data_IF_504382156552
#
_entry.id   IF_504382156552
#
_cell.length_a   1.000
_cell.length_b   1.000
_cell.length_c   1.000
_cell.angle_alpha   90.00
_cell.angle_beta   90.00
_cell.angle_gamma   90.00
#
_symmetry.space_group_name_H-M   'P 1'
#
loop_
_entity.id
_entity.type
_entity.pdbx_description
1 polymer ?
#
# COMPACT_ATOMS: atom_id res chain seq x y z
N UNK A 1 131.58 -19.55 17.58
CA UNK A 1 130.04 -18.24 19.09
C UNK A 1 129.05 -17.12 17.68
N UNK A 2 130.02 -16.43 16.76
CA UNK A 2 129.15 -15.79 15.95
C UNK A 2 128.17 -16.69 14.67
N UNK A 3 128.37 -17.98 14.27
CA UNK A 3 127.50 -18.85 13.60
C UNK A 3 126.25 -19.44 14.12
N UNK A 4 126.83 -19.94 15.47
CA UNK A 4 125.87 -20.38 15.94
C UNK A 4 124.46 -19.27 16.65
N UNK A 5 125.23 -18.61 17.13
CA UNK A 5 124.48 -17.05 17.26
C UNK A 5 123.52 -16.46 15.99
N UNK A 6 124.00 -16.49 14.92
CA UNK A 6 123.74 -16.37 13.51
C UNK A 6 122.05 -17.48 12.68
N UNK A 7 122.61 -18.58 13.39
CA UNK A 7 121.44 -19.74 13.26
C UNK A 7 120.29 -19.96 14.42
N UNK A 8 120.41 -19.29 15.44
CA UNK A 8 119.31 -19.09 16.43
C UNK A 8 118.33 -18.33 16.00
N UNK A 9 119.37 -17.26 15.87
CA UNK A 9 118.54 -15.68 14.87
C UNK A 9 117.21 -16.52 13.27
N UNK A 10 118.41 -17.04 12.79
CA UNK A 10 117.63 -17.42 11.82
C UNK A 10 116.40 -18.23 12.19
N UNK A 11 116.70 -19.76 13.31
CA UNK A 11 115.14 -20.22 13.65
C UNK A 11 114.30 -19.35 14.13
N UNK A 12 114.64 -18.13 14.79
CA UNK A 12 113.78 -17.21 15.68
C UNK A 12 113.09 -16.41 14.67
N UNK A 13 113.43 -16.01 13.46
CA UNK A 13 113.00 -15.05 12.66
C UNK A 13 111.78 -15.94 11.51
N UNK A 14 113.12 -17.33 11.90
CA UNK A 14 111.74 -18.36 10.72
C UNK A 14 109.97 -18.50 12.01
N UNK A 15 110.56 -19.23 12.77
CA UNK A 15 109.27 -19.23 13.83
C UNK A 15 108.54 -17.88 14.03
N UNK A 16 109.08 -16.69 14.21
CA UNK A 16 108.63 -15.56 14.20
C UNK A 16 107.62 -15.35 12.91
N UNK A 17 108.34 -15.41 11.68
CA UNK A 17 107.03 -15.29 10.77
C UNK A 17 106.43 -16.53 10.28
N UNK A 18 106.64 -17.88 10.58
CA UNK A 18 105.77 -18.93 10.64
C UNK A 18 104.14 -18.58 11.75
N UNK A 19 104.29 -18.21 13.03
CA UNK A 19 103.95 -17.47 13.92
C UNK A 19 103.13 -16.48 13.29
N UNK A 20 103.50 -15.57 12.66
CA UNK A 20 103.07 -14.45 11.97
C UNK A 20 102.14 -15.03 11.36
N UNK A 21 102.44 -15.89 10.58
CA UNK A 21 101.50 -16.42 9.44
C UNK A 21 100.05 -16.92 9.37
N UNK A 22 100.23 -17.71 10.83
CA UNK A 22 99.67 -18.56 11.61
C UNK A 22 98.20 -17.63 12.43
N UNK A 23 98.97 -16.72 13.26
CA UNK A 23 98.04 -15.93 13.34
C UNK A 23 96.98 -15.02 12.61
N UNK A 24 97.87 -14.38 11.31
CA UNK A 24 97.30 -14.23 10.48
C UNK A 24 96.28 -14.70 9.69
N UNK A 25 96.00 -16.44 9.87
CA UNK A 25 95.22 -17.07 9.05
C UNK A 25 94.26 -17.50 10.02
N UNK A 26 94.49 -17.91 11.36
CA UNK A 26 93.64 -17.87 12.14
C UNK A 26 92.93 -16.51 12.75
N UNK A 27 93.19 -15.40 12.47
CA UNK A 27 92.66 -14.28 11.93
C UNK A 27 91.81 -14.15 11.17
N UNK A 28 92.39 -14.25 10.01
CA UNK A 28 91.34 -14.62 8.56
C UNK A 28 90.22 -15.56 8.91
N UNK A 29 90.43 -16.96 9.55
CA UNK A 29 89.30 -17.84 9.36
C UNK A 29 88.05 -17.14 11.03
N UNK A 30 88.55 -16.73 11.94
CA UNK A 30 88.08 -15.99 12.91
C UNK A 30 87.19 -15.01 12.20
N UNK A 31 87.46 -14.03 11.54
CA UNK A 31 86.91 -13.32 10.91
C UNK A 31 85.56 -13.67 9.37
N UNK A 32 86.36 -14.97 9.13
CA UNK A 32 85.15 -15.78 8.39
C UNK A 32 83.85 -15.79 8.75
N UNK A 33 84.77 -16.79 9.95
CA UNK A 33 83.64 -17.65 10.89
C UNK A 33 82.69 -17.04 11.62
N UNK A 34 82.88 -15.38 12.07
CA UNK A 34 82.17 -14.14 12.60
C UNK A 34 81.08 -14.07 11.14
N UNK A 35 81.64 -13.84 10.14
CA UNK A 35 80.93 -13.40 8.78
C UNK A 35 80.15 -14.37 8.53
N UNK A 36 79.89 -15.48 8.33
CA UNK A 36 79.09 -16.85 8.42
C UNK A 36 77.97 -17.31 9.66
N UNK A 37 78.73 -16.91 10.61
CA UNK A 37 77.54 -16.61 11.74
C UNK A 37 76.68 -15.60 11.66
N UNK A 38 76.77 -14.69 11.51
CA UNK A 38 76.25 -13.40 11.45
C UNK A 38 75.19 -14.20 9.63
N UNK A 39 75.74 -14.43 9.11
CA UNK A 39 74.82 -14.53 7.92
C UNK A 39 73.97 -15.72 8.42
N UNK A 40 74.03 -16.61 9.08
CA UNK A 40 73.53 -17.86 9.39
C UNK A 40 72.44 -17.23 10.34
N UNK A 41 72.74 -15.82 11.42
CA UNK A 41 71.75 -15.84 12.14
C UNK A 41 70.49 -14.62 11.29
N UNK A 42 70.76 -14.08 10.64
CA UNK A 42 70.08 -13.23 9.19
C UNK A 42 69.32 -14.35 8.71
N UNK A 43 69.59 -15.38 8.32
CA UNK A 43 68.46 -16.42 7.54
C UNK A 43 68.05 -17.25 8.20
N UNK A 44 68.30 -17.15 9.36
CA UNK A 44 67.15 -17.72 10.68
C UNK A 44 66.22 -16.59 11.05
N UNK A 45 66.26 -15.82 11.16
CA UNK A 45 65.78 -14.39 11.52
C UNK A 45 65.00 -14.15 10.45
N UNK A 46 65.15 -14.28 8.92
CA UNK A 46 64.18 -14.19 7.60
C UNK A 46 63.34 -15.50 7.51
N UNK A 47 63.45 -16.79 7.91
CA UNK A 47 63.10 -18.26 8.41
C UNK A 47 62.14 -17.60 8.92
N UNK A 48 62.17 -17.09 10.04
CA UNK A 48 61.32 -17.29 10.98
C UNK A 48 60.45 -16.46 10.44
N UNK A 49 60.67 -15.04 10.39
CA UNK A 49 59.54 -14.29 10.31
C UNK A 49 58.66 -14.94 8.55
N UNK A 50 59.31 -15.63 7.64
CA UNK A 50 58.93 -16.11 6.45
C UNK A 50 57.45 -17.35 7.12
N UNK A 51 57.75 -18.01 8.01
CA UNK A 51 57.23 -18.93 8.69
C UNK A 51 55.89 -18.61 9.60
N UNK A 52 55.76 -17.10 10.24
CA UNK A 52 54.92 -16.55 10.99
C UNK A 52 53.69 -15.92 9.89
N UNK A 53 54.61 -15.64 8.44
CA UNK A 53 53.32 -14.85 7.26
C UNK A 53 52.81 -15.90 7.13
N UNK A 54 53.54 -17.06 6.79
CA UNK A 54 53.03 -18.58 6.43
C UNK A 54 51.70 -18.63 7.26
N UNK A 55 52.16 -18.70 8.05
CA UNK A 55 51.07 -19.52 9.38
C UNK A 55 49.75 -18.30 9.38
N UNK A 56 50.05 -16.47 9.13
CA UNK A 56 49.29 -16.16 9.07
C UNK A 56 48.37 -15.88 7.74
N UNK A 57 49.16 -16.15 6.41
CA UNK A 57 48.03 -16.44 5.36
C UNK A 57 47.39 -18.22 5.29
N UNK A 58 47.88 -18.89 6.23
CA UNK A 58 47.23 -20.28 5.96
C UNK A 58 45.47 -19.83 6.99
N UNK A 59 45.93 -18.91 8.27
CA UNK A 59 45.01 -18.65 8.78
C UNK A 59 43.91 -17.87 7.74
N UNK A 60 44.19 -17.02 7.32
CA UNK A 60 43.29 -15.83 6.52
C UNK A 60 42.59 -16.54 5.49
N UNK A 61 43.24 -17.43 4.98
CA UNK A 61 43.01 -18.19 3.55
C UNK A 61 41.96 -19.25 4.18
N UNK A 62 42.32 -19.85 5.21
CA UNK A 62 41.07 -20.34 5.85
C UNK A 62 39.77 -19.79 6.38
N UNK A 63 40.03 -18.77 6.88
CA UNK A 63 38.78 -17.64 6.99
C UNK A 63 38.26 -17.30 5.84
N UNK A 64 38.51 -17.31 4.83
CA UNK A 64 38.28 -16.63 3.79
C UNK A 64 37.47 -18.12 2.82
N UNK A 65 37.77 -19.08 2.95
CA UNK A 65 36.74 -20.47 2.00
C UNK A 65 35.77 -20.89 3.56
N UNK A 66 35.87 -20.72 4.82
CA UNK A 66 34.83 -20.43 5.13
C UNK A 66 33.49 -19.41 5.32
N UNK A 67 33.92 -18.25 5.07
CA UNK A 67 32.89 -17.30 4.49
C UNK A 67 32.58 -17.50 3.30
N UNK A 68 33.13 -17.49 2.04
CA UNK A 68 32.71 -17.90 1.11
C UNK A 68 31.78 -19.16 1.18
N UNK A 69 32.05 -20.61 1.44
CA UNK A 69 31.09 -21.56 1.85
C UNK A 69 29.68 -20.97 2.80
N UNK A 70 29.68 -20.13 3.81
CA UNK A 70 28.69 -19.41 4.26
C UNK A 70 27.81 -18.63 3.19
N UNK A 71 28.49 -18.13 2.41
CA UNK A 71 27.90 -16.70 1.31
C UNK A 71 27.31 -17.98 -0.13
N UNK A 72 27.93 -18.65 -0.37
CA UNK A 72 27.34 -19.88 -1.19
C UNK A 72 26.25 -20.51 -0.37
N UNK A 73 26.20 -20.79 0.92
CA UNK A 73 25.30 -21.32 1.20
C UNK A 73 23.70 -20.56 1.69
N UNK A 74 24.06 -19.50 1.74
CA UNK A 74 23.35 -18.02 2.19
C UNK A 74 22.27 -18.00 0.27
N UNK A 75 23.34 -17.68 -0.65
CA UNK A 75 22.88 -17.76 -1.85
C UNK A 75 21.77 -18.78 -2.45
N UNK A 76 22.42 -20.06 -2.20
CA UNK A 76 21.85 -21.23 -2.76
C UNK A 76 20.13 -21.21 -1.64
N UNK A 77 19.92 -20.69 -0.52
CA UNK A 77 18.79 -20.88 0.69
C UNK A 77 17.86 -19.84 -0.32
N UNK A 78 18.45 -18.34 -0.72
CA UNK A 78 17.89 -17.38 -1.37
C UNK A 78 17.23 -17.91 -3.07
N UNK A 79 18.14 -18.73 -3.61
CA UNK A 79 17.77 -19.48 -5.25
C UNK A 79 16.50 -20.46 -4.89
N UNK A 80 16.84 -21.00 -3.74
CA UNK A 80 14.90 -22.14 -3.28
C UNK A 80 14.31 -21.16 -3.00
N UNK A 81 14.78 -20.69 -2.08
CA UNK A 81 13.30 -19.04 -1.54
C UNK A 81 12.27 -18.72 -2.67
N UNK A 82 13.50 -17.91 -4.32
CA UNK A 82 13.07 -17.71 -5.24
C UNK A 82 12.50 -18.36 -6.22
N UNK A 83 13.01 -19.87 -6.21
CA UNK A 83 12.16 -21.08 -6.94
C UNK A 83 11.07 -21.80 -6.30
N UNK A 84 11.01 -21.39 -5.53
CA UNK A 84 9.63 -21.76 -4.59
C UNK A 84 8.33 -20.90 -4.84
N UNK A 85 9.10 -19.26 -4.87
CA UNK A 85 8.12 -18.35 -4.97
C UNK A 85 7.62 -18.50 -6.15
N UNK A 86 8.73 -18.50 -6.99
CA UNK A 86 8.32 -18.25 -8.88
C UNK A 86 7.10 -20.03 -8.98
N UNK A 87 7.21 -20.99 -8.60
CA UNK A 87 6.70 -22.24 -8.69
C UNK A 87 5.07 -22.30 -8.13
N UNK A 88 5.09 -21.34 -7.11
CA UNK A 88 4.02 -21.14 -6.43
C UNK A 88 3.02 -19.74 -7.24
N UNK A 89 3.98 -18.64 -8.08
CA UNK A 89 3.47 -17.90 -8.38
C UNK A 89 2.63 -18.38 -9.87
N UNK A 90 4.19 -19.36 -10.73
CA UNK A 90 4.32 -19.85 -11.86
C UNK A 90 2.74 -20.93 -11.76
N UNK A 91 1.94 -21.45 -10.81
CA UNK A 91 1.00 -21.88 -11.05
C UNK A 91 -0.41 -21.47 -10.84
N UNK A 92 -0.22 -19.98 -10.56
CA UNK A 92 -1.24 -18.48 -10.48
C UNK A 92 -0.92 -17.89 -11.81
N UNK A 93 -0.17 -17.95 -12.57
CA UNK A 93 0.15 -17.14 -13.54
C UNK A 93 -0.68 -17.55 -14.59
N UNK A 94 -0.79 -19.27 -14.97
CA UNK A 94 -2.13 -19.24 -16.39
C UNK A 94 -3.50 -19.20 -15.60
N UNK A 95 -3.73 -19.07 -14.58
CA UNK A 95 -5.03 -18.46 -13.94
C UNK A 95 -5.51 -17.25 -14.05
N UNK A 96 -4.22 -16.22 -13.78
CA UNK A 96 -4.50 -14.89 -14.00
C UNK A 96 -4.23 -14.56 -15.25
N UNK A 97 -3.09 -15.28 -16.45
CA UNK A 97 -3.53 -14.79 -17.84
C UNK A 97 -5.08 -15.59 -18.37
N UNK A 98 -5.37 -16.59 -17.92
CA UNK A 98 -6.60 -17.17 -18.37
C UNK A 98 -7.54 -16.31 -17.71
N UNK A 99 -7.42 -15.95 -16.50
CA UNK A 99 -7.95 -14.94 -16.34
C UNK A 99 -8.17 -13.19 -16.83
N UNK A 100 -7.24 -13.09 -16.96
CA UNK A 100 -6.66 -11.37 -18.03
C UNK A 100 -7.06 -11.76 -19.03
N UNK A 101 -6.75 -12.74 -20.32
CA UNK A 101 -6.93 -13.06 -21.47
C UNK A 101 -8.97 -13.10 -21.38
N UNK A 102 -9.31 -14.19 -20.60
CA UNK A 102 -11.02 -13.89 -20.23
C UNK A 102 -11.54 -12.44 -20.36
N UNK A 103 -11.00 -11.26 -19.03
CA UNK A 103 -10.90 -10.42 -19.10
C UNK A 103 -10.95 -9.26 -20.24
N UNK A 104 -9.56 -9.56 -20.87
CA UNK A 104 -9.42 -9.01 -22.47
C UNK A 104 -10.41 -9.22 -23.28
N UNK A 105 -10.25 -10.53 -23.31
CA UNK A 105 -11.97 -10.93 -24.52
C UNK A 105 -13.11 -10.54 -23.84
N UNK A 106 -13.69 -10.35 -22.87
CA UNK A 106 -14.59 -9.75 -22.58
C UNK A 106 -14.23 -7.86 -22.68
N UNK A 107 -13.33 -7.50 -22.50
CA UNK A 107 -12.94 -6.33 -22.48
C UNK A 107 -13.24 -5.39 -24.29
N UNK A 108 -12.93 -6.50 -24.81
CA UNK A 108 -13.06 -6.40 -26.45
C UNK A 108 -13.88 -6.75 -26.97
N UNK A 109 -15.40 -7.88 -26.72
CA UNK A 109 -16.33 -7.44 -26.51
C UNK A 109 -17.12 -6.84 -26.06
N UNK A 110 -16.72 -6.36 -24.97
CA UNK A 110 -17.51 -4.86 -24.25
C UNK A 110 -16.78 -3.52 -25.01
N UNK A 111 -15.78 -3.65 -25.83
CA UNK A 111 -15.63 -2.27 -26.90
C UNK A 111 -16.20 -2.67 -28.08
N UNK A 112 -16.76 -3.39 -28.25
CA UNK A 112 -17.84 -3.35 -29.36
C UNK A 112 -19.44 -3.31 -28.43
N UNK A 113 -19.11 -2.83 -27.16
CA UNK A 113 -20.54 -2.82 -26.31
C UNK A 113 -20.31 -1.92 -26.05
N UNK A 114 -19.21 -0.72 -26.62
CA UNK A 114 -19.39 0.81 -26.13
C UNK A 114 -20.26 1.62 -26.83
N UNK A 115 -21.88 1.37 -26.42
CA UNK A 115 -22.65 2.79 -26.65
C UNK A 115 -22.23 3.71 -26.44
N UNK A 116 -22.35 4.51 -26.66
CA UNK A 116 -21.72 5.99 -26.63
C UNK A 116 -21.85 5.86 -25.01
N UNK A 117 -21.03 6.71 -24.22
CA UNK A 117 -20.89 6.93 -22.66
C UNK A 117 -21.95 7.61 -22.30
N UNK A 118 -22.77 7.31 -21.50
CA UNK A 118 -24.13 7.86 -21.12
C UNK A 118 -23.51 9.08 -19.97
N UNK A 119 -22.44 8.65 -19.34
CA UNK A 119 -22.14 9.97 -18.14
C UNK A 119 -21.25 11.23 -18.83
N UNK A 120 -21.19 12.37 -17.69
CA UNK A 120 -20.54 13.44 -17.98
C UNK A 120 -19.29 12.97 -17.10
N UNK A 121 -18.72 14.18 -17.79
CA UNK A 121 -16.96 14.45 -16.88
C UNK A 121 -17.21 15.13 -15.94
N UNK A 122 -18.10 16.36 -15.78
CA UNK A 122 -18.22 17.21 -14.48
C UNK A 122 -19.37 18.23 -14.59
N UNK A 123 -20.56 17.78 -13.56
CA UNK A 123 -21.84 18.11 -13.25
C UNK A 123 -21.78 19.53 -12.96
N UNK A 124 -20.62 20.37 -12.64
CA UNK A 124 -20.61 21.58 -12.70
C UNK A 124 -20.57 22.69 -13.19
N UNK A 125 -19.81 21.92 -14.46
CA UNK A 125 -19.39 23.20 -15.60
C UNK A 125 -20.81 23.49 -16.32
N UNK A 126 -22.06 22.45 -16.18
CA UNK A 126 -23.54 22.25 -16.80
C UNK A 126 -24.08 23.91 -16.38
N UNK A 127 -24.94 24.27 -17.05
CA UNK A 127 -26.06 24.89 -16.92
C UNK A 127 -27.16 23.74 -15.82
N UNK A 128 -28.10 24.87 -15.53
CA UNK A 128 -28.97 24.32 -14.62
C UNK A 128 -30.16 23.31 -15.47
N UNK A 129 -30.23 24.01 -16.86
CA UNK A 129 -31.24 22.90 -17.56
C UNK A 129 -30.26 21.49 -17.81
N UNK A 130 -29.38 21.79 -18.41
CA UNK A 130 -28.10 20.14 -18.50
C UNK A 130 -28.36 19.31 -17.22
N UNK A 131 -27.93 20.18 -16.18
CA UNK A 131 -27.84 19.56 -15.07
C UNK A 131 -29.19 18.64 -14.84
N UNK A 132 -30.28 19.45 -14.59
CA UNK A 132 -31.72 18.61 -14.47
C UNK A 132 -32.10 17.53 -15.66
N UNK A 133 -31.80 17.67 -17.00
CA UNK A 133 -31.50 16.39 -17.93
C UNK A 133 -30.49 15.30 -17.62
N UNK A 134 -29.54 15.48 -17.20
CA UNK A 134 -28.80 14.34 -16.69
C UNK A 134 -29.14 13.58 -15.44
N UNK A 135 -29.73 14.59 -14.74
CA UNK A 135 -30.57 13.83 -12.89
C UNK A 135 -31.45 13.20 -13.73
N UNK A 136 -32.34 13.78 -14.91
CA UNK A 136 -33.36 12.80 -15.26
C UNK A 136 -33.03 11.34 -16.10
N UNK A 137 -31.98 11.64 -16.96
CA UNK A 137 -31.46 10.71 -17.45
C UNK A 137 -30.45 9.49 -16.50
N UNK A 138 -29.88 10.08 -15.34
CA UNK A 138 -29.67 8.70 -14.46
C UNK A 138 -30.64 8.44 -13.58
N UNK A 139 -31.93 8.75 -13.04
CA UNK A 139 -32.82 8.18 -12.72
C UNK A 139 -33.72 7.34 -13.11
N UNK A 140 -33.59 7.81 -14.56
CA UNK A 140 -34.30 6.96 -15.92
C UNK A 140 -33.26 5.45 -16.53
N UNK A 141 -32.14 5.85 -16.15
CA UNK A 141 -31.10 4.85 -16.29
C UNK A 141 -31.17 3.48 -15.04
N UNK A 142 -31.19 3.53 -14.27
CA UNK A 142 -31.54 2.58 -12.99
C UNK A 142 -32.67 1.48 -13.92
N UNK A 143 -32.30 0.00 -13.24
CA UNK A 143 -33.18 -0.91 -14.07
C UNK A 143 -34.30 -1.15 -13.40
N UNK A 144 -35.26 -1.74 -14.63
CA UNK A 144 -36.91 -1.69 -13.15
C UNK A 144 -36.92 -2.42 -12.26
N UNK A 145 -35.97 -3.94 -12.38
CA UNK A 145 -35.78 -4.53 -11.12
C UNK A 145 -34.67 -4.54 -10.15
N UNK A 146 -34.64 -3.97 -9.17
CA UNK A 146 -33.31 -3.49 -8.24
C UNK A 146 -33.96 -4.39 -7.35
N UNK A 147 -33.03 -5.33 -5.94
CA UNK A 147 -33.54 -6.09 -5.17
C UNK A 147 -32.84 -4.86 -3.86
N UNK A 148 -33.51 -3.82 -3.65
CA UNK A 148 -32.76 -3.18 -2.20
C UNK A 148 -34.31 -3.58 -1.17
N UNK A 149 -35.11 -4.26 -1.50
CA UNK A 149 -36.54 -4.25 -0.98
C UNK A 149 -35.98 -5.00 0.30
N UNK A 150 -35.58 -5.99 0.05
CA UNK A 150 -34.45 -7.03 1.24
C UNK A 150 -34.27 -5.81 2.53
N UNK A 151 -33.28 -5.43 2.01
CA UNK A 151 -32.87 -4.45 2.68
C UNK A 151 -33.65 -3.50 3.08
N UNK A 152 -34.64 -2.57 2.58
CA UNK A 152 -35.38 -1.51 3.13
C UNK A 152 -36.42 -2.02 3.78
N UNK A 153 -36.68 -3.66 3.90
CA UNK A 153 -37.23 -4.20 5.04
C UNK A 153 -36.61 -4.16 6.26
N UNK A 154 -35.54 -4.33 6.16
CA UNK A 154 -34.65 -4.79 7.21
C UNK A 154 -34.55 -3.50 8.03
N UNK A 155 -33.83 -2.42 7.50
CA UNK A 155 -33.27 -1.36 7.97
C UNK A 155 -33.36 0.25 8.00
N UNK A 156 -35.03 -0.04 7.11
CA UNK A 156 -35.75 1.54 6.44
C UNK A 156 -35.47 1.96 5.15
N UNK A 157 -35.92 2.83 4.82
CA UNK A 157 -36.09 3.34 3.43
C UNK A 157 -33.86 3.91 3.17
N UNK A 158 -34.05 4.92 4.01
CA UNK A 158 -32.71 5.68 3.83
C UNK A 158 -31.09 4.82 3.91
N UNK A 159 -31.17 3.79 5.27
CA UNK A 159 -30.40 2.87 5.97
C UNK A 159 -30.57 2.02 4.97
N UNK A 160 -31.53 1.09 4.43
CA UNK A 160 -31.65 0.14 3.68
C UNK A 160 -30.87 0.41 2.17
N UNK A 161 -31.27 2.18 1.79
CA UNK A 161 -30.56 1.93 0.35
C UNK A 161 -29.28 2.26 0.65
N UNK A 162 -28.14 2.46 1.75
CA UNK A 162 -26.90 2.64 2.23
C UNK A 162 -26.61 1.58 1.83
N UNK A 163 -27.84 0.48 2.67
CA UNK A 163 -26.32 -0.92 2.64
C UNK A 163 -26.75 -1.86 1.96
N UNK A 164 -27.86 -1.66 0.50
CA UNK A 164 -27.83 -2.16 -0.42
C UNK A 164 -26.90 -1.63 -1.40
N UNK A 165 -26.55 -0.34 -1.83
CA UNK A 165 -25.01 -0.01 -2.11
C UNK A 165 -24.19 -0.24 -2.07
N UNK A 166 -24.05 0.36 -1.00
CA UNK A 166 -22.49 -0.67 -0.21
C UNK A 166 -22.44 -2.03 -0.41
N UNK A 167 -23.43 -2.90 -0.44
CA UNK A 167 -23.34 -4.28 -0.45
C UNK A 167 -23.21 -4.74 -1.73
N UNK A 168 -23.78 -4.14 -2.84
CA UNK A 168 -23.49 -4.75 -4.29
C UNK A 168 -22.75 -3.98 -5.19
N UNK A 169 -21.65 -3.09 -4.21
CA UNK A 169 -21.15 -2.15 -5.31
C UNK A 169 -19.76 -2.13 -4.45
N UNK A 170 -18.40 -2.04 -5.01
CA UNK A 170 -16.83 -1.34 -4.29
C UNK A 170 -16.81 -0.20 -4.69
N UNK A 171 -15.55 0.25 -4.24
CA UNK A 171 -14.81 1.57 -4.78
C UNK A 171 -14.28 1.37 -5.68
N UNK A 172 -14.36 1.93 -6.78
CA UNK A 172 -13.33 1.72 -8.44
C UNK A 172 -12.96 3.41 -8.56
N UNK A 173 -11.80 3.86 -8.48
CA UNK A 173 -11.54 4.68 -8.95
C UNK A 173 -11.56 5.50 -10.00
N UNK A 174 -11.96 6.38 -10.79
CA UNK A 174 -11.91 6.96 -12.08
C UNK A 174 -10.44 6.80 -12.96
N UNK A 175 -10.22 6.34 -14.11
CA UNK A 175 -9.16 6.27 -14.87
C UNK A 175 -8.67 7.76 -14.59
N UNK A 176 -7.20 7.80 -14.18
CA UNK A 176 -6.26 9.00 -14.84
C UNK A 176 -6.90 9.43 -15.71
N UNK A 177 -6.98 8.99 -16.97
CA UNK A 177 -7.16 9.29 -18.40
C UNK A 177 -8.30 10.30 -18.38
N UNK A 178 -9.40 10.36 -17.18
CA UNK A 178 -10.78 10.65 -17.93
C UNK A 178 -10.91 11.95 -16.30
N UNK A 179 -10.27 12.24 -15.95
CA UNK A 179 -9.62 12.94 -14.61
C UNK A 179 -11.10 12.69 -13.86
N UNK A 180 -12.14 12.94 -13.87
CA UNK A 180 -13.85 12.44 -13.69
C UNK A 180 -14.49 12.71 -14.46
N UNK A 181 -15.38 11.42 -14.36
CA UNK A 181 -16.53 10.85 -15.07
C UNK A 181 -17.28 10.13 -14.32
N UNK A 182 -18.96 10.76 -14.37
CA UNK A 182 -20.34 10.22 -13.31
C UNK A 182 -20.83 9.84 -14.29
N UNK A 183 -20.69 8.58 -14.00
CA UNK A 183 -20.97 7.31 -14.58
C UNK A 183 -23.20 7.23 -14.04
N UNK A 184 -23.78 7.02 -15.27
CA UNK A 184 -25.16 6.71 -14.71
C UNK A 184 -25.00 5.35 -13.96
N UNK A 185 -26.40 4.73 -12.93
CA UNK A 185 -26.53 4.24 -12.09
C UNK A 185 -26.95 3.15 -12.93
N UNK A 186 -27.15 3.17 -14.14
CA UNK A 186 -26.87 1.16 -14.72
C UNK A 186 -25.31 0.90 -15.27
N UNK A 187 -24.57 2.05 -15.53
CA UNK A 187 -23.22 1.96 -15.60
C UNK A 187 -22.23 1.32 -14.01
N UNK A 188 -22.98 2.52 -13.10
CA UNK A 188 -22.13 1.62 -11.83
C UNK A 188 -22.41 0.42 -11.33
N UNK A 189 -23.69 0.44 -11.45
CA UNK A 189 -24.52 -1.28 -10.88
C UNK A 189 -23.57 -2.53 -12.55
N UNK A 190 -23.75 -1.96 -13.29
CA UNK A 190 -23.17 -2.97 -14.62
C UNK A 190 -21.76 -3.28 -13.94
N UNK A 191 -20.85 -2.16 -13.66
CA UNK A 191 -19.40 -2.13 -13.32
C UNK A 191 -19.26 -2.55 -11.55
N UNK A 192 -20.54 -3.00 -11.24
CA UNK A 192 -20.57 -3.33 -9.73
C UNK A 192 -19.63 -2.76 -8.94
N UNK A 193 -19.63 -1.26 -9.29
CA UNK A 193 -19.31 -0.03 -8.71
C UNK A 193 -18.37 1.59 -9.26
N UNK A 194 -18.27 1.94 -8.30
CA UNK A 194 -17.55 3.72 -9.01
C UNK A 194 -17.35 4.05 -7.57
N UNK A 195 -16.91 5.60 -7.86
CA UNK A 195 -16.71 6.28 -6.54
C UNK A 195 -17.48 7.21 -6.01
N UNK A 196 -17.07 8.18 -5.43
CA UNK A 196 -17.81 9.26 -4.59
C UNK A 196 -19.26 9.55 -5.26
N UNK A 197 -19.09 10.20 -6.41
CA UNK A 197 -20.05 10.87 -7.25
C UNK A 197 -20.88 10.06 -7.91
N UNK A 198 -20.27 8.33 -8.52
CA UNK A 198 -20.63 7.51 -8.81
C UNK A 198 -22.32 6.63 -7.79
N UNK A 199 -21.58 6.24 -7.03
CA UNK A 199 -22.20 5.60 -5.67
C UNK A 199 -23.28 6.92 -4.95
N UNK A 200 -23.11 8.10 -4.82
CA UNK A 200 -23.77 9.21 -4.80
C UNK A 200 -25.12 8.93 -5.38
N UNK A 201 -24.93 9.18 -7.20
CA UNK A 201 -25.98 9.82 -8.08
C UNK A 201 -26.80 8.17 -8.03
N UNK A 202 -26.19 6.84 -7.76
CA UNK A 202 -26.93 5.73 -7.75
C UNK A 202 -27.68 5.90 -6.74
N UNK A 203 -27.44 6.09 -5.34
CA UNK A 203 -28.32 6.33 -4.40
C UNK A 203 -29.47 7.85 -4.27
N UNK A 204 -28.86 8.22 -4.81
CA UNK A 204 -29.55 9.67 -5.44
C UNK A 204 -30.87 9.34 -6.56
N UNK A 205 -30.39 8.56 -7.58
CA UNK A 205 -31.26 7.87 -8.31
C UNK A 205 -32.73 7.09 -7.70
N UNK A 206 -32.16 6.28 -6.62
CA UNK A 206 -32.90 5.40 -5.87
C UNK A 206 -34.06 6.13 -5.23
N UNK A 207 -33.52 6.95 -4.36
CA UNK A 207 -34.16 7.71 -3.56
C UNK A 207 -35.21 8.55 -4.25
N UNK A 208 -34.90 9.67 -5.46
CA UNK A 208 -35.97 9.89 -6.13
C UNK A 208 -37.07 8.96 -6.85
N UNK A 209 -36.68 8.29 -7.32
CA UNK A 209 -37.53 6.96 -8.01
C UNK A 209 -38.41 6.46 -6.90
N UNK A 210 -38.03 6.45 -5.75
CA UNK A 210 -38.87 5.99 -4.55
C UNK A 210 -39.85 6.98 -4.28
N UNK A 211 -39.81 8.26 -4.74
CA UNK A 211 -40.81 9.37 -4.67
C UNK A 211 -40.35 10.48 -3.37
N UNK A 212 -38.89 9.94 -2.64
CA UNK A 212 -37.91 11.08 -1.87
C UNK A 212 -37.58 12.31 -2.76
N UNK A 213 -38.50 13.21 -3.29
CA UNK A 213 -38.06 14.16 -4.10
C UNK A 213 -37.08 15.15 -3.22
N UNK A 214 -37.18 15.29 -1.86
CA UNK A 214 -36.37 16.21 -1.16
C UNK A 214 -34.99 15.55 -0.84
N UNK A 215 -34.41 15.49 -2.07
CA UNK A 215 -33.02 14.52 -2.06
C UNK A 215 -32.40 15.32 -3.13
N UNK A 216 -31.11 15.60 -2.70
CA UNK A 216 -29.72 16.10 -2.99
C UNK A 216 -29.00 15.49 -3.14
N UNK A 217 -27.42 16.14 -4.42
CA UNK A 217 -26.41 15.39 -3.55
C UNK A 217 -25.49 16.88 -3.21
N UNK A 218 -24.98 16.07 -2.21
CA UNK A 218 -23.93 17.19 -1.55
C UNK A 218 -22.57 16.78 -1.48
N UNK A 219 -21.90 17.72 -1.65
CA UNK A 219 -20.58 17.67 -2.14
C UNK A 219 -19.49 19.10 -1.58
N UNK A 220 -17.86 18.25 -0.92
CA UNK A 220 -17.56 19.50 -0.47
C UNK A 220 -16.33 19.20 -1.52
N UNK A 221 -15.45 20.38 -1.68
CA UNK A 221 -13.99 20.71 -1.94
C UNK A 221 -13.28 21.38 -1.18
N UNK A 222 -12.25 20.43 -1.11
CA UNK A 222 -10.74 20.84 -0.39
C UNK A 222 -10.04 21.61 -1.69
N UNK A 223 -8.51 21.63 -1.31
CA UNK A 223 -8.17 22.48 -1.83
C UNK A 223 -7.17 21.59 -3.46
N UNK A 224 -6.91 19.78 -2.75
CA UNK A 224 -6.46 19.33 -3.75
C UNK A 224 -7.51 17.79 -3.87
N UNK A 225 -8.71 17.84 -3.26
CA UNK A 225 -9.57 16.94 -3.31
C UNK A 225 -10.80 17.28 -3.09
N UNK A 226 -12.00 16.44 -3.35
CA UNK A 226 -13.87 16.90 -3.35
C UNK A 226 -14.17 15.65 -2.91
N UNK A 227 -15.35 15.33 -2.17
CA UNK A 227 -16.26 14.21 -2.16
C UNK A 227 -17.64 14.61 -2.20
N UNK A 228 -18.49 13.43 -2.47
CA UNK A 228 -20.26 13.92 -2.94
C UNK A 228 -20.34 12.57 -2.06
N UNK A 229 -21.94 13.07 -1.62
CA UNK A 229 -22.98 12.48 -1.07
C UNK A 229 -24.27 12.55 -1.32
N UNK A 230 -24.99 11.93 -0.41
CA UNK A 230 -26.54 12.17 -0.53
C UNK A 230 -27.02 12.81 0.48
N UNK A 231 -28.00 13.87 0.89
CA UNK A 231 -29.09 14.29 1.73
C UNK A 231 -30.71 14.30 1.15
N UNK A 232 -30.85 13.60 1.87
CA UNK A 232 -31.97 13.22 1.60
C UNK A 232 -33.24 13.54 2.95
N UNK A 233 -34.54 13.68 2.69
CA UNK A 233 -35.56 13.94 3.37
C UNK A 233 -36.49 12.94 4.02
N UNK A 234 -36.58 12.32 4.80
CA UNK A 234 -37.94 11.00 4.99
C UNK A 234 -38.26 11.10 6.24
N UNK A 235 -39.76 11.21 5.71
CA UNK A 235 -40.72 11.49 7.27
C UNK A 235 -40.48 12.69 8.52
N UNK A 236 -40.06 13.46 7.48
CA UNK A 236 -39.78 14.89 8.41
C UNK A 236 -38.93 15.03 8.49
N UNK A 237 -37.73 13.95 8.77
CA UNK A 237 -35.87 14.17 9.08
C UNK A 237 -35.12 13.50 8.05
N UNK A 238 -33.67 14.37 7.75
CA UNK A 238 -32.67 14.91 7.25
C UNK A 238 -32.08 13.56 7.15
N UNK A 239 -31.39 12.89 6.22
CA UNK A 239 -30.42 11.88 6.25
C UNK A 239 -29.36 12.06 5.58
N UNK A 240 -28.28 12.00 5.77
CA UNK A 240 -27.02 12.13 5.15
C UNK A 240 -26.37 10.80 5.02
N UNK A 241 -25.99 10.61 3.31
CA UNK A 241 -25.99 9.33 3.07
C UNK A 241 -24.67 9.46 2.47
N UNK A 242 -23.74 8.52 3.03
CA UNK A 242 -22.19 9.10 2.60
C UNK A 242 -21.48 7.79 2.30
N UNK A 243 -21.62 7.02 0.97
CA UNK A 243 -21.61 5.57 0.56
C UNK A 243 -19.77 5.38 0.46
N UNK A 244 -19.42 6.52 -0.06
CA UNK A 244 -17.69 6.42 -0.48
C UNK A 244 -16.54 6.83 1.12
N UNK A 245 -17.74 7.70 1.70
CA UNK A 245 -17.48 7.84 3.17
C UNK A 245 -17.50 6.82 3.82
N UNK A 246 -18.31 5.49 3.64
CA UNK A 246 -18.57 4.68 4.92
C UNK A 246 -19.50 5.73 6.20
N UNK A 247 -20.37 6.30 5.81
CA UNK A 247 -21.07 7.07 6.80
C UNK A 247 -22.26 7.30 6.46
N UNK A 248 -23.21 7.67 7.44
CA UNK A 248 -24.82 7.30 7.68
C UNK A 248 -25.10 8.14 9.04
N UNK A 249 -25.85 9.63 8.98
CA UNK A 249 -25.73 10.11 10.31
C UNK A 249 -25.08 9.72 11.56
N UNK A 250 -23.75 9.86 11.26
CA UNK A 250 -22.87 9.26 12.44
C UNK A 250 -22.62 7.73 12.80
N UNK A 251 -23.44 6.89 11.72
CA UNK A 251 -23.31 5.14 11.56
C UNK A 251 -22.30 4.82 10.78
N UNK A 252 -21.38 4.10 11.04
CA UNK A 252 -20.70 3.55 9.91
C UNK A 252 -21.12 1.71 9.48
N UNK A 253 -20.84 1.62 8.22
CA UNK A 253 -21.46 -0.14 7.93
C UNK A 253 -20.24 -0.89 7.87
N UNK A 254 -20.21 -2.24 8.52
CA UNK A 254 -19.30 -3.16 8.50
C UNK A 254 -19.48 -4.31 7.61
N UNK A 255 -18.64 -5.46 7.01
CA UNK A 255 -18.82 -6.61 7.34
C UNK A 255 -17.79 -7.02 8.54
N UNK A 256 -19.11 -7.85 9.07
CA UNK A 256 -18.32 -8.15 10.53
C UNK A 256 -17.92 -9.68 10.46
N UNK A 257 -16.59 -10.55 10.96
CA UNK A 257 -16.58 -11.56 10.85
C UNK A 257 -15.84 -12.05 12.13
N UNK A 258 -15.65 -13.39 12.94
CA UNK A 258 -15.15 -14.15 13.74
C UNK A 258 -13.73 -14.80 12.72
N UNK A 259 -12.62 -14.44 13.32
CA UNK A 259 -11.30 -15.01 13.06
C UNK A 259 -10.48 -15.65 14.44
N UNK A 260 -10.99 -17.12 13.98
CA UNK A 260 -9.56 -17.76 14.88
C UNK A 260 -8.39 -18.35 14.25
N UNK A 261 -7.52 -17.32 15.19
CA UNK A 261 -6.02 -17.59 15.17
C UNK A 261 -5.33 -18.05 15.84
N UNK A 262 -4.25 -19.18 16.25
CA UNK A 262 -3.69 -19.80 17.44
C UNK A 262 -4.84 -19.99 18.64
N UNK A 263 -5.78 -20.35 18.86
CA UNK A 263 -6.72 -20.47 19.40
C UNK A 263 -7.52 -19.17 20.16
N UNK A 264 -7.27 -18.06 19.69
CA UNK A 264 -7.44 -16.70 20.10
C UNK A 264 -8.49 -16.47 18.73
N UNK A 265 -10.22 -15.77 19.56
CA UNK A 265 -10.72 -15.45 18.50
C UNK A 265 -10.76 -14.10 17.84
N UNK A 266 -10.23 -13.21 17.27
CA UNK A 266 -10.75 -11.78 16.92
C UNK A 266 -11.99 -11.42 16.10
N UNK A 267 -12.64 -10.72 16.75
CA UNK A 267 -13.82 -9.73 15.60
C UNK A 267 -12.74 -9.08 14.51
N UNK A 268 -13.35 -9.19 13.11
CA UNK A 268 -12.65 -8.28 12.32
C UNK A 268 -13.75 -7.57 11.61
N UNK A 269 -13.78 -6.21 11.61
CA UNK A 269 -14.83 -5.37 10.65
C UNK A 269 -13.85 -4.29 9.57
N UNK A 270 -14.91 -5.25 8.70
CA UNK A 270 -14.13 -4.22 7.43
C UNK A 270 -15.14 -3.69 6.49
N UNK A 271 -14.78 -2.28 6.15
CA UNK A 271 -15.69 -1.47 4.93
C UNK A 271 -15.99 -2.19 3.99
N UNK A 272 -17.14 -2.08 3.72
CA UNK A 272 -17.98 -2.56 2.83
C UNK A 272 -17.41 -2.51 1.10
N UNK A 273 -17.22 -1.27 1.01
CA UNK A 273 -16.48 -0.51 -0.66
C UNK A 273 -15.03 -1.20 -0.63
N UNK A 274 -14.24 -1.80 0.81
CA UNK A 274 -13.22 -2.52 0.46
C UNK A 274 -13.21 -4.05 -0.10
N UNK A 275 -14.46 -4.41 -0.36
CA UNK A 275 -14.45 -6.01 -0.59
C UNK A 275 -15.36 -6.15 -1.57
N UNK A 276 -14.77 -6.99 -2.84
CA UNK A 276 -15.68 -7.45 -4.47
C UNK A 276 -17.34 -7.71 -3.60
N UNK A 277 -18.15 -6.89 -4.45
CA UNK A 277 -19.78 -7.59 -3.71
C UNK A 277 -19.66 -9.10 -4.12
N UNK A 278 -19.66 -9.71 -4.77
CA UNK A 278 -19.59 -11.65 -4.91
C UNK A 278 -19.36 -11.87 -3.15
N UNK A 279 -17.99 -11.50 -3.38
CA UNK A 279 -17.11 -12.15 -1.69
C UNK A 279 -17.93 -11.48 -0.91
N UNK A 280 -18.90 -10.21 -0.66
CA UNK A 280 -19.40 -10.25 -0.06
C UNK A 280 -21.03 -10.88 0.53
N UNK A 281 -21.59 -10.88 -0.57
CA UNK A 281 -22.40 -12.04 -1.20
C UNK A 281 -22.00 -13.37 -0.18
N UNK A 282 -21.29 -13.76 -0.78
CA UNK A 282 -20.50 -15.23 -0.35
C UNK A 282 -20.90 -15.20 1.03
N UNK A 283 -19.64 -14.12 1.77
CA UNK A 283 -19.78 -14.32 3.05
C UNK A 283 -21.17 -14.32 4.02
N UNK A 284 -22.11 -13.59 3.51
CA UNK A 284 -23.14 -13.20 4.36
C UNK A 284 -23.81 -14.50 4.28
N UNK A 285 -24.31 -14.83 2.73
CA UNK A 285 -25.04 -16.09 2.52
C UNK A 285 -24.40 -16.88 3.43
N UNK A 286 -23.45 -17.58 3.30
CA UNK A 286 -22.83 -18.23 3.80
C UNK A 286 -22.57 -18.74 5.53
N UNK A 287 -23.26 -17.41 6.35
CA UNK A 287 -22.67 -17.41 7.51
C UNK A 287 -21.27 -16.78 7.83
N UNK A 288 -20.23 -16.78 7.40
CA UNK A 288 -18.89 -15.96 7.52
C UNK A 288 -18.93 -14.95 8.18
N UNK A 289 -19.84 -14.11 7.59
CA UNK A 289 -19.97 -12.62 8.04
C UNK A 289 -21.31 -12.06 8.10
N UNK A 290 -21.72 -11.01 9.27
CA UNK A 290 -22.75 -10.22 9.03
C UNK A 290 -22.37 -8.77 8.56
N UNK A 291 -23.84 -8.13 8.44
CA UNK A 291 -23.79 -7.19 8.26
C UNK A 291 -23.98 -6.51 9.58
N UNK A 292 -22.81 -5.33 9.64
CA UNK A 292 -22.56 -4.47 11.19
C UNK A 292 -23.09 -3.23 10.77
N UNK A 293 -23.88 -2.29 11.64
CA UNK A 293 -23.82 -0.99 11.85
C UNK A 293 -23.72 -0.67 12.93
N UNK A 294 -22.88 0.22 12.88
CA UNK A 294 -22.29 0.99 14.52
C UNK A 294 -22.12 2.25 14.42
N UNK A 295 -21.99 2.98 15.35
CA UNK A 295 -21.46 4.44 15.44
C UNK A 295 -19.75 4.46 15.43
N UNK A 296 -19.54 5.65 14.13
CA UNK A 296 -18.19 5.80 14.77
C UNK A 296 -17.82 6.06 15.70
N UNK A 297 -16.05 5.08 15.88
CA UNK A 297 -15.68 5.52 17.16
C UNK A 297 -15.98 6.34 17.95
N UNK A 298 -16.34 6.35 19.11
CA UNK A 298 -16.30 7.77 19.74
C UNK A 298 -18.10 8.85 20.08
N UNK A 299 -18.18 8.13 18.58
CA UNK A 299 -19.70 8.96 17.70
C UNK A 299 -20.96 8.26 18.76
N UNK A 300 -21.97 8.57 18.06
CA UNK A 300 -23.56 7.95 18.26
C UNK A 300 -24.18 8.12 17.02
N UNK A 301 -25.46 7.38 17.07
CA UNK A 301 -26.51 7.30 15.85
C UNK A 301 -26.99 8.98 15.60
N UNK A 302 -27.22 9.72 14.77
CA UNK A 302 -27.67 11.05 14.88
C UNK A 302 -29.09 10.88 14.25
N UNK A 303 -29.78 10.45 14.72
CA UNK A 303 -31.93 10.25 14.23
C UNK A 303 -32.29 11.31 14.83
N UNK A 304 -33.15 11.62 13.62
CA UNK A 304 -33.68 13.06 14.19
C UNK A 304 -33.66 14.38 14.75
N UNK A 305 -31.73 14.90 14.46
CA UNK A 305 -31.44 15.70 14.57
C UNK A 305 -31.32 17.42 13.78
N UNK A 306 -30.85 18.34 13.97
CA UNK A 306 -31.36 19.16 13.08
C UNK A 306 -30.50 19.64 12.39
N UNK A 307 -30.66 19.58 11.13
CA UNK A 307 -29.58 19.72 9.70
C UNK A 307 -28.26 20.38 9.90
N UNK A 308 -28.17 21.80 10.53
CA UNK A 308 -27.13 22.08 10.70
C UNK A 308 -26.45 21.27 11.42
N UNK A 309 -26.46 20.48 12.55
CA UNK A 309 -25.76 19.68 13.42
C UNK A 309 -25.05 18.45 12.58
N UNK A 310 -26.28 18.12 11.90
CA UNK A 310 -26.13 16.77 10.69
C UNK A 310 -24.89 17.13 10.17
N UNK A 311 -24.81 18.18 9.01
CA UNK A 311 -23.72 18.46 8.40
C UNK A 311 -22.60 18.96 9.21
N UNK A 312 -22.38 19.45 10.21
CA UNK A 312 -21.41 19.74 10.81
C UNK A 312 -20.98 18.66 11.50
N UNK A 313 -21.46 17.50 12.20
CA UNK A 313 -20.79 16.03 11.98
C UNK A 313 -19.97 15.26 10.98
N UNK A 314 -21.07 15.61 9.69
CA UNK A 314 -20.25 14.82 8.50
C UNK A 314 -18.99 15.87 8.35
N UNK A 315 -18.85 16.97 8.22
CA UNK A 315 -17.21 17.73 7.84
C UNK A 315 -16.21 17.78 9.18
N UNK A 316 -17.06 17.49 10.14
CA UNK A 316 -16.28 17.08 11.38
C UNK A 316 -15.69 15.62 11.27
N UNK A 317 -16.31 14.85 10.39
CA UNK A 317 -16.18 13.20 10.33
C UNK A 317 -14.35 13.39 9.37
N UNK A 318 -15.16 14.24 7.97
CA UNK A 318 -14.05 14.59 7.21
C UNK A 318 -12.40 15.19 7.44
N UNK A 319 -12.59 15.88 8.23
CA UNK A 319 -12.00 16.82 8.90
C UNK A 319 -10.81 15.49 9.87
N UNK A 320 -11.72 14.83 10.91
CA UNK A 320 -10.76 13.70 11.23
C UNK A 320 -10.00 12.81 10.12
N UNK A 321 -10.24 12.54 9.10
CA UNK A 321 -9.82 11.85 8.36
C UNK A 321 -8.38 12.49 7.39
N UNK A 322 -8.77 13.79 7.81
CA UNK A 322 -7.30 14.98 7.24
C UNK A 322 -7.59 15.80 6.10
N UNK A 323 -8.79 15.74 5.99
CA UNK A 323 -9.57 16.32 4.75
C UNK A 323 -10.26 17.82 5.56
N UNK A 324 -9.67 18.70 4.36
CA UNK A 324 -10.02 20.61 4.31
C UNK A 324 -11.01 20.96 3.69
N UNK A 325 -12.11 20.41 3.90
CA UNK A 325 -13.62 21.27 3.47
C UNK A 325 -13.32 22.40 3.48
N UNK A 326 -13.31 23.74 2.20
CA UNK A 326 -13.53 24.75 2.19
C UNK A 326 -14.98 25.19 1.11
N UNK A 327 -15.76 24.60 0.32
CA UNK A 327 -16.73 24.57 -0.12
C UNK A 327 -17.51 23.71 -0.08
N UNK A 328 -18.30 24.44 -0.30
CA UNK A 328 -20.03 23.23 0.12
C UNK A 328 -21.21 23.46 -0.95
N UNK A 329 -21.53 22.61 -1.51
CA UNK A 329 -22.62 22.35 -2.68
C UNK A 329 -23.63 21.72 -2.55
N UNK A 330 -24.64 21.87 -2.98
CA UNK A 330 -25.83 21.13 -2.94
C UNK A 330 -26.72 21.53 -4.56
N UNK A 331 -26.81 19.53 -4.88
CA UNK A 331 -27.31 19.70 -6.56
C UNK A 331 -28.64 18.98 -6.73
N UNK A 332 -29.54 19.42 -6.99
CA UNK A 332 -30.50 18.65 -7.42
C UNK A 332 -31.73 19.20 -8.82
N UNK A 333 -33.04 19.00 -8.68
CA UNK A 333 -33.88 18.95 -9.67
C UNK A 333 -33.73 20.61 -9.58
N UNK A 334 -33.98 21.62 -10.38
CA UNK A 334 -34.03 23.05 -10.39
C UNK A 334 -32.95 23.45 -8.99
N UNK A 335 -32.10 22.84 -8.50
CA UNK A 335 -31.25 23.63 -7.48
C UNK A 335 -29.76 22.92 -7.47
N UNK A 336 -29.30 24.37 -7.37
CA UNK A 336 -27.72 24.23 -7.57
C UNK A 336 -27.17 25.82 -6.47
N UNK A 337 -26.64 25.40 -5.76
CA UNK A 337 -26.51 25.93 -4.65
C UNK A 337 -24.81 25.95 -3.92
N UNK A 338 -24.13 27.08 -4.28
CA UNK A 338 -22.44 27.26 -3.49
C UNK A 338 -22.61 28.03 -2.56
N UNK A 339 -21.85 27.38 -1.34
CA UNK A 339 -21.15 28.55 -0.44
C UNK A 339 -20.04 28.05 0.54
N UNK A 340 -19.22 29.06 1.50
CA UNK A 340 -18.02 28.32 2.30
C UNK A 340 -18.84 28.29 2.67
N UNK A 341 -19.87 27.79 3.86
CA UNK A 341 -20.54 28.14 5.04
C UNK A 341 -21.56 26.62 5.39
N UNK A 342 -20.99 25.71 5.94
CA UNK A 342 -22.04 25.10 6.03
C UNK A 342 -23.01 24.66 6.36
N UNK A 343 -23.30 26.13 7.39
CA UNK A 343 -24.36 26.36 7.73
C UNK A 343 -25.20 27.02 7.42
N UNK A 344 -24.48 28.23 6.27
CA UNK A 344 -25.66 28.76 5.00
C UNK A 344 -26.19 27.61 4.32
N UNK A 345 -25.52 26.18 4.16
CA UNK A 345 -26.11 25.59 3.35
C UNK A 345 -26.94 24.69 3.72
N UNK A 346 -26.81 24.52 5.08
CA UNK A 346 -27.85 23.58 5.84
C UNK A 346 -29.41 24.65 5.55
N UNK A 347 -29.33 26.15 6.60
CA UNK A 347 -30.36 26.85 6.08
C UNK A 347 -30.85 26.76 4.69
N UNK A 348 -29.98 27.40 3.49
CA UNK A 348 -30.79 26.76 2.11
C UNK A 348 -31.54 25.19 1.84
N UNK A 349 -31.18 24.67 2.56
CA UNK A 349 -31.59 23.02 2.05
C UNK A 349 -32.97 22.79 3.24
N UNK A 350 -32.85 23.69 4.18
CA UNK A 350 -34.02 23.84 5.05
C UNK A 350 -35.09 24.48 4.33
N UNK A 351 -34.45 25.35 3.67
CA UNK A 351 -35.63 26.60 3.04
C UNK A 351 -36.39 26.15 1.90
N UNK A 352 -35.43 25.16 0.93
CA UNK A 352 -36.22 24.84 -0.53
C UNK A 352 -37.03 23.65 -0.10
N UNK A 353 -36.88 22.33 1.28
CA UNK A 353 -37.73 21.47 0.86
C UNK A 353 -39.13 21.74 2.25
N UNK A 354 -39.39 23.22 1.98
CA UNK A 354 -40.71 23.50 3.01
C UNK A 354 -41.52 24.01 1.55
#
# INVERSE_FOLDING_TARGET
MKVAVAFLLSCLILLGFNYYLLQNTYEELERKYEELLHEYEEIEAKNSELMSKLSSLEAENAWLRSNLTSTESYYNALIDMYETWLKGNFSIIPILVERITYLSTKLSEYGNIVGSPGGISYLEDLTQQERNLFLEKAVNSLPFTLNYSEYVAIYGVPLGIHVYVSFTTYYQPDPISVKEYWKLPNETLKDLGGDCEDLSLLAYSILIRNGLNDTYLIAWLGNSTGHVAVLTRYMGRWYLIDIAGNWYNGLKLYVSMKILKNGITYDLKLPPLSIHPEVKDWLVRENYATIDVSPVPGGRELSGIDLKTLLQEWVAYWVGLGETPVEYRLIGFDVYFKTTSITQLAYYAEKISK
#
